data_IF_806548359311
#
_entry.id   IF_806548359311
#
_cell.length_a   1.000
_cell.length_b   1.000
_cell.length_c   1.000
_cell.angle_alpha   90.00
_cell.angle_beta   90.00
_cell.angle_gamma   90.00
#
_symmetry.space_group_name_H-M   'P 1'
#
loop_
_entity.id
_entity.type
_entity.pdbx_description
1 polymer ?
#
# COMPACT_ATOMS: atom_id res chain seq x y z
N UNK A 1 11.92 -27.12 8.41
CA UNK A 1 11.00 -26.03 7.60
C UNK A 1 10.05 -25.44 8.58
N UNK A 2 9.76 -24.39 8.21
CA UNK A 2 9.12 -23.36 8.79
C UNK A 2 7.67 -23.07 7.74
N UNK A 3 6.75 -23.08 9.29
CA UNK A 3 5.57 -23.03 8.71
C UNK A 3 4.47 -21.45 9.83
N UNK A 4 3.72 -20.94 8.87
CA UNK A 4 3.02 -19.57 9.71
C UNK A 4 1.83 -19.72 9.03
N UNK A 5 0.49 -19.35 10.09
CA UNK A 5 -0.45 -19.47 9.88
C UNK A 5 -0.88 -18.38 8.89
N UNK A 6 -1.72 -18.52 8.18
CA UNK A 6 -2.02 -17.27 7.14
C UNK A 6 -3.67 -17.20 6.86
N UNK A 7 -4.40 -17.38 7.56
CA UNK A 7 -5.86 -17.44 7.54
C UNK A 7 -5.95 -18.47 8.79
N UNK A 8 -6.98 -17.55 9.88
CA UNK A 8 -7.49 -18.59 11.21
C UNK A 8 -9.27 -18.94 10.44
N UNK A 9 -10.22 -19.02 9.67
CA UNK A 9 -10.68 -19.14 8.87
C UNK A 9 -10.33 -20.54 8.09
N UNK A 10 -11.52 -21.71 7.67
CA UNK A 10 -11.03 -22.35 6.86
C UNK A 10 -10.65 -22.00 5.17
N UNK A 11 -10.12 -22.90 4.79
CA UNK A 11 -9.45 -23.10 3.21
C UNK A 11 -9.98 -23.43 2.48
N UNK A 12 -10.89 -22.61 1.61
CA UNK A 12 -11.69 -23.63 0.63
C UNK A 12 -11.47 -23.40 -1.10
N UNK A 13 -10.25 -22.56 -1.06
CA UNK A 13 -9.63 -22.72 -2.93
C UNK A 13 -8.49 -22.10 -2.16
N UNK A 14 -7.07 -22.57 -2.88
CA UNK A 14 -5.97 -21.68 -3.57
C UNK A 14 -5.74 -21.71 -5.05
N UNK A 15 -4.92 -20.28 -5.30
CA UNK A 15 -4.03 -20.51 -6.51
C UNK A 15 -2.56 -19.56 -6.36
N UNK A 16 -1.86 -19.91 -7.53
CA UNK A 16 -0.65 -19.53 -7.54
C UNK A 16 -0.68 -18.84 -8.58
N UNK A 17 -0.14 -17.83 -8.97
CA UNK A 17 -0.07 -16.80 -9.96
C UNK A 17 1.17 -17.57 -10.59
N UNK A 18 1.29 -17.27 -12.03
CA UNK A 18 1.68 -17.46 -12.95
C UNK A 18 3.37 -17.46 -12.79
N UNK A 19 3.73 -15.86 -12.45
CA UNK A 19 5.42 -15.70 -11.82
C UNK A 19 5.49 -16.15 -10.83
N UNK A 20 4.88 -17.15 -9.75
CA UNK A 20 4.76 -17.85 -8.72
C UNK A 20 5.39 -16.82 -7.46
N UNK A 21 5.15 -15.75 -7.62
CA UNK A 21 5.30 -14.44 -6.59
C UNK A 21 3.93 -14.30 -5.61
N UNK A 22 3.11 -14.88 -6.44
CA UNK A 22 1.32 -14.61 -5.22
C UNK A 22 0.72 -15.88 -5.02
N UNK A 23 0.36 -15.90 -3.74
CA UNK A 23 -0.23 -16.86 -3.47
C UNK A 23 -2.21 -16.40 -3.06
N UNK A 24 -2.57 -16.61 -3.49
CA UNK A 24 -4.57 -16.51 -2.95
C UNK A 24 -4.94 -17.64 -2.60
N UNK A 25 -5.62 -17.60 -1.71
CA UNK A 25 -6.47 -17.94 -1.01
C UNK A 25 -7.78 -17.60 -0.43
N UNK A 26 -8.69 -18.23 -0.94
CA UNK A 26 -10.19 -18.22 -0.71
C UNK A 26 -10.86 -18.98 0.89
N UNK A 27 -11.64 -18.53 1.52
CA UNK A 27 -11.99 -18.97 2.76
C UNK A 27 -13.21 -19.31 2.91
N UNK A 28 -13.37 -20.24 3.49
CA UNK A 28 -15.36 -20.40 3.74
C UNK A 28 -16.63 -19.48 3.89
N UNK A 29 -15.66 -18.17 4.34
CA UNK A 29 -16.60 -16.92 4.71
C UNK A 29 -16.61 -16.33 3.90
N UNK A 30 -15.67 -16.43 2.83
CA UNK A 30 -15.54 -15.04 1.06
C UNK A 30 -15.10 -14.67 1.56
N UNK A 31 -13.92 -14.42 2.36
CA UNK A 31 -12.35 -13.53 2.39
C UNK A 31 -11.66 -14.25 1.52
N UNK A 32 -10.95 -12.92 0.63
CA UNK A 32 -10.06 -14.02 -0.59
C UNK A 32 -8.36 -12.70 0.32
N UNK A 33 -7.42 -13.64 0.54
CA UNK A 33 -6.01 -13.25 1.00
C UNK A 33 -5.51 -13.38 -0.40
N UNK A 34 -4.50 -12.32 -0.32
CA UNK A 34 -3.48 -12.35 -1.46
C UNK A 34 -2.13 -12.62 -0.44
N UNK A 35 -1.70 -13.22 -0.81
CA UNK A 35 0.27 -12.82 -0.60
C UNK A 35 1.33 -12.98 -1.02
N UNK A 36 2.65 -12.70 -0.54
CA UNK A 36 3.63 -13.05 -1.29
C UNK A 36 4.16 -14.51 -0.80
N UNK A 37 4.57 -15.53 -2.02
CA UNK A 37 4.56 -16.26 -2.26
C UNK A 37 6.38 -17.62 -1.07
N UNK A 38 7.33 -15.71 -0.81
CA UNK A 38 8.93 -16.23 -0.85
C UNK A 38 8.70 -16.14 0.97
N UNK A 39 7.57 -15.02 1.68
CA UNK A 39 7.85 -14.98 3.04
C UNK A 39 6.66 -15.23 3.40
N UNK A 40 5.33 -15.41 2.75
CA UNK A 40 3.92 -15.86 3.32
C UNK A 40 3.71 -14.01 4.02
N UNK A 41 4.05 -13.08 3.25
CA UNK A 41 3.48 -11.97 3.43
C UNK A 41 2.22 -11.73 2.92
N UNK A 42 1.24 -11.12 3.99
CA UNK A 42 0.18 -10.37 3.42
C UNK A 42 0.30 -9.41 2.66
N UNK A 43 -0.38 -9.74 1.60
CA UNK A 43 0.07 -8.18 0.17
C UNK A 43 -1.16 -7.56 0.23
N UNK A 44 -2.06 -8.83 0.25
CA UNK A 44 -3.71 -7.77 0.60
C UNK A 44 -5.18 -8.55 1.47
N UNK A 45 -5.85 -8.18 2.21
CA UNK A 45 -7.16 -8.93 2.63
C UNK A 45 -8.35 -7.95 2.00
N UNK A 46 -9.20 -9.06 1.20
CA UNK A 46 -10.35 -8.66 0.80
C UNK A 46 -11.28 -9.79 1.40
N UNK A 47 -12.17 -8.42 2.50
CA UNK A 47 -13.00 -9.12 3.37
C UNK A 47 -14.37 -9.08 2.76
N UNK A 48 -14.97 -9.97 2.90
CA UNK A 48 -16.29 -10.13 2.46
C UNK A 48 -16.15 -9.96 1.06
N UNK A 49 -15.31 -10.51 0.55
CA UNK A 49 -15.10 -10.63 -1.10
C UNK A 49 -16.19 -11.23 -1.79
N UNK A 50 -17.46 -12.80 -1.00
CA UNK A 50 -18.20 -13.19 -1.14
C UNK A 50 -19.19 -13.10 0.31
N UNK A 51 -20.36 -13.65 0.13
CA UNK A 51 -20.90 -13.94 0.99
C UNK A 51 -20.94 -14.99 1.70
N UNK A 52 -20.54 -16.15 0.20
CA UNK A 52 -20.14 -17.34 0.30
C UNK A 52 -19.13 -18.12 0.55
N UNK A 53 -18.95 -19.40 0.60
CA UNK A 53 -17.37 -19.67 0.28
C UNK A 53 -16.85 -19.61 -0.84
N UNK A 54 -15.70 -19.23 -1.21
CA UNK A 54 -15.21 -18.96 -2.71
C UNK A 54 -14.97 -20.23 -2.84
N UNK A 55 -15.59 -20.78 -4.51
CA UNK A 55 -15.27 -22.38 -4.54
C UNK A 55 -14.34 -22.22 -5.74
N UNK A 56 -13.36 -21.39 -6.31
CA UNK A 56 -12.19 -21.17 -7.22
C UNK A 56 -11.68 -19.56 -7.24
N UNK A 57 -10.37 -19.51 -7.42
CA UNK A 57 -9.65 -18.69 -7.89
C UNK A 57 -8.95 -18.12 -9.10
N UNK A 58 -8.35 -18.05 -9.73
CA UNK A 58 -7.51 -17.95 -11.05
C UNK A 58 -6.78 -16.63 -10.98
N UNK A 59 -5.84 -16.54 -10.83
CA UNK A 59 -4.62 -15.73 -11.89
C UNK A 59 -4.59 -14.91 -13.10
N UNK A 60 -4.71 -14.04 -13.46
CA UNK A 60 -4.85 -13.60 -15.03
C UNK A 60 -3.13 -14.39 -14.94
N UNK A 61 -3.04 -14.75 -16.72
CA UNK A 61 -1.29 -15.19 -17.40
C UNK A 61 0.00 -13.81 -16.75
N UNK A 62 -0.66 -12.68 -16.76
CA UNK A 62 -0.02 -11.67 -16.07
C UNK A 62 0.16 -11.33 -14.76
N UNK A 63 -0.34 -12.13 -14.14
CA UNK A 63 -0.52 -12.37 -12.80
C UNK A 63 -0.65 -11.05 -12.07
N UNK A 64 -1.57 -9.67 -12.54
CA UNK A 64 -2.52 -8.53 -12.40
C UNK A 64 -3.08 -8.70 -11.67
N UNK A 65 -4.20 -9.78 -12.10
CA UNK A 65 -5.37 -9.33 -11.78
C UNK A 65 -6.06 -11.07 -11.01
N UNK A 66 -6.83 -10.99 -10.39
CA UNK A 66 -7.03 -12.33 -9.57
C UNK A 66 -8.68 -12.22 -9.51
N UNK A 67 -9.37 -13.36 -10.41
CA UNK A 67 -10.64 -13.55 -10.66
C UNK A 67 -10.93 -15.18 -9.47
N UNK A 68 -12.07 -13.70 -8.86
CA UNK A 68 -12.59 -14.98 -7.39
C UNK A 68 -13.83 -15.28 -7.71
N UNK A 69 -14.34 -16.05 -7.64
CA UNK A 69 -16.25 -17.01 -7.72
C UNK A 69 -16.42 -17.70 -6.49
N UNK A 70 -18.28 -18.07 -6.20
CA UNK A 70 -18.37 -18.02 -4.84
C UNK A 70 -19.55 -19.19 -5.49
N UNK A 71 -20.33 -19.90 -4.38
CA UNK A 71 -21.62 -20.25 -4.38
C UNK A 71 -22.59 -19.43 -4.23
N UNK A 72 -22.85 -18.07 -3.50
CA UNK A 72 -23.42 -16.64 -3.73
C UNK A 72 -23.37 -16.63 -5.17
N UNK A 73 -23.23 -17.01 -6.35
CA UNK A 73 -23.76 -16.50 -7.34
C UNK A 73 -23.01 -15.25 -8.30
N UNK A 74 -21.85 -14.91 -7.42
CA UNK A 74 -20.71 -13.82 -7.90
C UNK A 74 -19.54 -14.49 -8.21
N UNK A 75 -19.21 -13.17 -9.42
CA UNK A 75 -17.60 -13.52 -9.62
C UNK A 75 -16.84 -12.12 -9.26
N UNK A 76 -15.78 -12.17 -8.75
CA UNK A 76 -15.21 -10.51 -8.46
C UNK A 76 -13.47 -10.66 -9.20
N UNK A 77 -13.42 -9.62 -9.86
CA UNK A 77 -12.23 -9.14 -10.45
C UNK A 77 -11.07 -8.43 -9.44
N UNK A 78 -10.10 -8.65 -8.88
CA UNK A 78 -9.67 -7.89 -7.96
C UNK A 78 -7.90 -8.13 -8.75
N UNK A 79 -8.03 -6.11 -9.06
CA UNK A 79 -6.26 -5.51 -9.62
C UNK A 79 -5.57 -6.13 -8.23
N UNK A 80 -4.45 -6.15 -8.96
CA UNK A 80 -3.42 -6.58 -8.03
C UNK A 80 -1.76 -5.26 -8.48
N UNK A 81 -2.12 -3.95 -7.99
CA UNK A 81 -1.67 -3.26 -8.23
C UNK A 81 -0.36 -3.41 -6.97
N UNK A 82 0.97 -3.61 -7.62
CA UNK A 82 2.14 -3.45 -6.08
C UNK A 82 1.57 -1.66 -5.88
N UNK A 83 1.19 -1.14 -4.83
CA UNK A 83 1.03 -0.04 -3.89
C UNK A 83 2.13 0.63 -3.47
N UNK A 84 3.61 0.58 -4.07
CA UNK A 84 4.31 0.39 -3.53
C UNK A 84 5.52 1.55 -4.56
N UNK A 85 4.78 2.41 -5.27
CA UNK A 85 4.89 4.15 -5.61
C UNK A 85 3.72 5.13 -4.48
N UNK A 86 4.26 5.44 -3.31
CA UNK A 86 3.74 6.49 -2.91
C UNK A 86 5.10 6.73 -2.55
N UNK A 87 5.91 6.92 -3.26
CA UNK A 87 6.95 7.05 -3.79
C UNK A 87 6.99 9.16 -4.50
N UNK A 88 6.13 9.95 -3.95
CA UNK A 88 5.25 11.16 -3.64
C UNK A 88 7.17 11.80 -2.91
N UNK A 89 7.04 12.25 -2.74
CA UNK A 89 8.34 13.08 -1.57
C UNK A 89 7.52 13.82 -0.52
N UNK A 90 7.18 13.03 0.49
CA UNK A 90 6.52 13.29 1.90
C UNK A 90 5.94 15.03 1.19
N UNK A 91 5.00 15.34 1.61
CA UNK A 91 4.55 17.04 1.25
C UNK A 91 5.44 17.94 2.02
N UNK A 92 5.27 17.30 3.55
CA UNK A 92 6.54 18.05 4.70
C UNK A 92 7.78 18.40 4.46
N UNK A 93 8.46 17.40 3.19
CA UNK A 93 9.51 17.95 2.96
C UNK A 93 9.91 19.14 2.00
N UNK A 94 8.63 19.04 0.36
CA UNK A 94 8.60 19.87 -0.03
C UNK A 94 8.15 21.50 0.79
N UNK A 95 7.60 21.46 1.81
CA UNK A 95 7.44 23.26 3.03
C UNK A 95 8.79 23.15 3.54
N UNK A 96 9.47 22.25 4.00
CA UNK A 96 10.26 21.88 4.42
C UNK A 96 11.53 23.02 3.75
N UNK A 97 11.64 22.33 2.72
CA UNK A 97 12.68 22.81 1.57
C UNK A 97 12.48 24.23 1.30
N UNK A 98 11.00 24.56 0.95
CA UNK A 98 9.75 26.22 0.83
C UNK A 98 10.77 26.92 1.77
N UNK A 99 10.63 26.53 3.32
CA UNK A 99 10.38 27.24 4.84
C UNK A 99 12.59 27.67 4.42
N UNK A 100 13.06 26.50 4.22
CA UNK A 100 14.05 26.53 4.63
C UNK A 100 15.15 27.81 3.35
N UNK A 101 14.24 27.51 2.09
CA UNK A 101 14.89 28.54 1.36
C UNK A 101 14.50 30.28 1.50
N UNK A 102 13.50 30.19 1.73
CA UNK A 102 13.22 31.41 2.47
C UNK A 102 13.74 32.21 3.68
N UNK A 103 13.85 31.31 4.37
CA UNK A 103 15.12 31.40 5.60
C UNK A 103 16.36 31.81 4.87
N UNK A 104 16.67 31.12 3.77
CA UNK A 104 18.07 31.75 3.77
C UNK A 104 18.01 32.95 2.84
N UNK A 105 16.85 33.09 2.20
CA UNK A 105 16.57 34.40 1.03
C UNK A 105 17.03 35.41 2.70
N UNK A 106 15.61 35.43 3.53
CA UNK A 106 15.90 36.69 4.35
C UNK A 106 17.42 36.89 4.92
N UNK A 107 18.01 35.93 5.47
CA UNK A 107 19.26 35.97 5.75
C UNK A 107 20.10 36.95 4.94
N UNK A 108 20.06 36.48 3.55
CA UNK A 108 20.77 36.53 2.31
C UNK A 108 20.40 38.85 2.14
N UNK A 109 18.95 38.65 2.32
CA UNK A 109 18.70 40.21 1.87
C UNK A 109 18.82 41.22 3.42
N UNK A 110 18.64 40.66 4.44
CA UNK A 110 18.48 41.47 6.08
C UNK A 110 19.41 41.74 6.27
N UNK A 111 20.88 42.05 6.55
CA UNK A 111 21.82 42.79 7.23
C UNK A 111 21.11 43.73 8.77
N UNK A 112 19.68 43.31 8.77
CA UNK A 112 18.75 44.34 9.69
C UNK A 112 17.55 42.84 10.39
N UNK A 113 17.69 43.07 11.64
CA UNK A 113 16.81 42.69 12.51
C UNK A 113 15.17 43.12 12.54
N UNK A 114 14.52 42.93 12.16
CA UNK A 114 12.91 43.54 12.45
C UNK A 114 12.80 44.30 13.07
N UNK A 115 13.06 44.14 14.55
CA UNK A 115 12.79 44.21 15.90
C UNK A 115 13.86 45.33 16.48
N UNK A 116 15.12 45.51 16.35
CA UNK A 116 15.95 46.55 16.57
C UNK A 116 15.01 47.94 15.94
N UNK A 117 15.20 49.03 16.75
CA UNK A 117 14.81 50.45 16.26
C UNK A 117 15.97 51.05 15.85
N UNK A 118 15.64 51.19 14.63
CA UNK A 118 16.54 51.94 14.11
C UNK A 118 17.77 52.68 14.88
N UNK A 119 17.39 53.44 15.66
CA UNK A 119 18.46 54.61 16.43
C UNK A 119 19.68 53.78 17.42
N UNK A 120 19.32 52.24 17.32
CA UNK A 120 20.87 52.10 17.58
C UNK A 120 22.20 51.20 17.15
N UNK A 121 21.44 51.05 15.91
CA UNK A 121 22.60 51.02 14.48
C UNK A 121 23.43 52.06 14.19
N UNK A 122 23.65 53.27 14.63
CA UNK A 122 24.71 54.35 14.43
C UNK A 122 25.12 54.76 15.84
N UNK A 123 25.84 54.37 16.28
CA UNK A 123 27.47 54.55 17.21
C UNK A 123 28.27 53.17 16.86
#
# INVERSE_FOLDING_TARGET
MRSKLVAGEPISAFNISADGKLLAIGTSEGNVRILRAGNMGVLKIIKKAHIGPTTALAFSDDSRALLSVSMDSSARVTLITDNGSKNGLSLWIILFVVLLAMAVYYAKHEGKLPWLPDFLVKL
#
